data_IF_685427352694
#
_entry.id   IF_685427352694
#
_cell.length_a   1.000
_cell.length_b   1.000
_cell.length_c   1.000
_cell.angle_alpha   90.00
_cell.angle_beta   90.00
_cell.angle_gamma   90.00
#
_symmetry.space_group_name_H-M   'P 1'
#
loop_
_entity.id
_entity.type
_entity.pdbx_description
1 polymer ?
#
# COMPACT_ATOMS: atom_id res chain seq x y z
N UNK A 1 0.60 12.66 -7.42
CA UNK A 1 0.90 12.47 -5.82
C UNK A 1 -0.49 12.26 -5.16
N UNK A 2 -1.13 11.61 -4.37
CA UNK A 2 -1.77 11.64 -3.35
C UNK A 2 -1.82 12.64 -2.44
N UNK A 3 -3.13 13.27 -2.45
CA UNK A 3 -3.09 14.68 -1.39
C UNK A 3 -3.58 14.57 -0.17
N UNK A 4 -2.46 14.50 1.11
CA UNK A 4 -3.20 14.37 2.04
C UNK A 4 -3.65 15.33 2.66
N UNK A 5 -4.03 15.63 4.13
CA UNK A 5 -4.49 16.73 4.62
C UNK A 5 -3.01 17.25 5.44
N UNK A 6 -2.70 19.13 5.53
CA UNK A 6 -1.90 19.58 6.28
C UNK A 6 -2.31 19.40 7.23
N UNK A 7 -0.56 19.61 7.73
CA UNK A 7 -0.91 19.62 9.24
C UNK A 7 -1.42 18.80 10.47
N UNK A 8 -1.40 17.48 9.61
CA UNK A 8 -1.67 16.25 10.39
C UNK A 8 -0.26 15.59 10.85
N UNK A 9 -0.69 14.72 11.93
CA UNK A 9 0.95 13.74 12.31
C UNK A 9 0.37 12.44 11.55
N UNK A 10 0.81 11.55 10.50
CA UNK A 10 0.85 10.24 9.76
C UNK A 10 1.77 9.29 10.38
N UNK A 11 1.24 8.27 10.68
CA UNK A 11 2.87 7.26 10.79
C UNK A 11 3.02 6.91 9.14
N UNK A 12 3.66 6.55 8.94
CA UNK A 12 4.39 6.34 8.10
C UNK A 12 5.94 5.22 7.76
N UNK A 13 6.28 4.36 6.63
CA UNK A 13 6.94 3.59 6.59
C UNK A 13 8.26 4.15 5.45
N UNK A 14 9.20 4.24 5.98
CA UNK A 14 10.11 4.51 4.44
C UNK A 14 10.23 2.97 3.43
N UNK A 15 10.44 3.41 2.67
CA UNK A 15 10.52 2.65 1.36
C UNK A 15 11.65 2.92 0.87
N UNK A 16 12.10 4.38 0.67
CA UNK A 16 13.46 4.69 -0.58
C UNK A 16 13.97 6.00 0.38
N UNK A 17 14.86 6.39 0.10
CA UNK A 17 15.64 7.44 0.67
C UNK A 17 16.84 7.90 -0.62
N UNK A 18 16.82 9.06 -0.63
CA UNK A 18 18.07 10.04 -1.73
C UNK A 18 18.68 10.70 -0.50
N UNK A 19 19.56 11.41 -0.94
CA UNK A 19 20.87 11.90 -0.26
C UNK A 19 20.40 13.17 0.70
N UNK A 20 18.96 13.96 0.24
CA UNK A 20 17.99 14.65 1.14
C UNK A 20 17.20 14.23 1.39
N UNK A 21 16.65 13.50 1.06
CA UNK A 21 14.95 13.46 0.80
C UNK A 21 14.75 11.96 1.22
N UNK A 22 13.52 11.60 2.02
CA UNK A 22 12.86 10.03 1.88
C UNK A 22 12.04 10.15 1.32
N UNK A 23 11.35 9.12 0.48
CA UNK A 23 10.22 7.83 -0.15
C UNK A 23 9.52 7.09 1.44
N UNK A 24 8.14 7.99 1.35
CA UNK A 24 7.51 7.14 2.76
C UNK A 24 5.82 6.83 2.34
N UNK A 25 5.08 5.86 2.46
CA UNK A 25 4.24 5.45 2.23
C UNK A 25 3.23 5.50 3.21
N UNK A 26 2.05 6.05 3.64
CA UNK A 26 1.05 6.27 4.44
C UNK A 26 1.35 4.53 5.66
N UNK A 27 0.69 4.58 6.94
CA UNK A 27 1.28 3.28 7.45
C UNK A 27 -0.46 3.50 8.67
N UNK A 28 -1.18 2.24 8.39
CA UNK A 28 -1.54 1.41 7.38
C UNK A 28 -1.97 2.11 6.41
N UNK A 29 -1.27 1.19 5.12
CA UNK A 29 -2.42 1.76 3.99
C UNK A 29 -3.84 1.17 3.55
N UNK A 30 -4.18 1.89 3.30
CA UNK A 30 -5.70 1.16 2.63
C UNK A 30 -6.06 0.73 1.17
N UNK A 31 -6.20 -0.33 1.29
CA UNK A 31 -6.42 -1.13 -0.41
C UNK A 31 -7.04 -0.74 -0.78
N UNK A 32 -8.13 -0.28 -0.24
CA UNK A 32 -9.42 0.12 -1.56
C UNK A 32 -9.27 1.13 -1.98
N UNK A 33 -8.41 2.35 -0.72
CA UNK A 33 -8.70 3.88 -1.23
C UNK A 33 -7.34 4.31 -1.75
N UNK A 34 -6.01 3.55 -1.36
CA UNK A 34 -5.37 3.82 -2.18
C UNK A 34 -4.66 3.72 -3.65
N UNK A 35 -3.65 4.54 -4.16
CA UNK A 35 -3.45 4.91 -5.45
C UNK A 35 -2.59 3.54 -5.82
N UNK A 36 -3.07 3.03 -7.32
CA UNK A 36 -2.35 2.28 -7.66
C UNK A 36 -0.51 3.01 -7.61
N UNK A 37 -0.14 3.52 -7.39
CA UNK A 37 1.34 4.60 -7.53
C UNK A 37 1.76 4.24 -5.92
N UNK A 38 0.90 4.57 -4.96
CA UNK A 38 1.17 4.12 -3.84
C UNK A 38 1.20 2.40 -3.46
N UNK A 39 0.31 1.80 -3.62
CA UNK A 39 0.30 0.43 -4.07
C UNK A 39 1.69 -0.01 -4.51
N UNK A 40 2.63 0.29 -5.51
CA UNK A 40 3.60 -0.24 -6.53
C UNK A 40 4.76 0.41 -4.85
N UNK A 41 4.86 1.17 -4.20
CA UNK A 41 5.87 1.32 -3.38
C UNK A 41 5.87 0.62 -2.14
N UNK A 42 4.44 -0.68 -2.22
CA UNK A 42 4.89 -1.46 -0.59
C UNK A 42 5.66 -2.63 -0.97
N UNK A 43 6.27 -2.85 0.16
CA UNK A 43 7.28 -3.68 0.21
C UNK A 43 6.78 -5.23 -0.10
N UNK A 44 7.40 -6.28 -1.07
CA UNK A 44 7.18 -7.22 -1.30
C UNK A 44 5.62 -7.01 -2.36
N UNK A 45 4.89 -6.63 -2.55
CA UNK A 45 3.73 -6.68 -3.73
C UNK A 45 4.52 -6.39 -4.91
N UNK A 46 3.79 -7.06 -5.81
CA UNK A 46 4.18 -7.36 -7.32
C UNK A 46 3.06 -6.56 -8.25
N UNK A 47 3.88 -6.38 -9.30
CA UNK A 47 2.94 -5.52 -9.92
C UNK A 47 1.47 -6.44 -10.40
N UNK A 48 1.53 -8.01 -10.56
CA UNK A 48 0.36 -8.94 -10.82
C UNK A 48 -0.27 -8.55 -9.89
N UNK A 49 -0.40 -8.63 -8.51
CA UNK A 49 -0.82 -8.86 -7.27
C UNK A 49 -1.55 -7.23 -7.21
N UNK A 50 -1.24 -6.44 -7.39
CA UNK A 50 -1.66 -4.68 -8.04
C UNK A 50 -2.57 -5.25 -8.68
N UNK A 51 -2.75 -5.62 -9.52
CA UNK A 51 -3.61 -5.57 -10.86
C UNK A 51 -5.00 -6.33 -10.17
N UNK A 52 -4.06 -7.71 -9.82
CA UNK A 52 -5.62 -8.53 -8.56
C UNK A 52 -6.06 -7.18 -7.90
N UNK A 53 -5.67 -6.57 -7.44
CA UNK A 53 -6.36 -5.74 -5.86
C UNK A 53 -6.95 -4.78 -6.51
N UNK A 54 -6.81 -4.62 -8.06
CA UNK A 54 -7.53 -3.28 -8.07
C UNK A 54 -8.81 -3.81 -9.38
N UNK A 55 -8.77 -4.58 -9.73
CA UNK A 55 -9.99 -5.40 -10.43
C UNK A 55 -10.62 -5.75 -9.45
N UNK A 56 -10.03 -6.43 -8.24
CA UNK A 56 -11.01 -7.06 -7.18
C UNK A 56 -11.63 -6.20 -6.17
N UNK A 57 -11.07 -4.42 -6.25
CA UNK A 57 -11.54 -3.42 -5.40
C UNK A 57 -13.53 -3.46 -5.68
N UNK A 58 -13.82 -3.52 -4.21
CA UNK A 58 -13.82 -3.69 -2.94
C UNK A 58 -13.04 -4.76 -2.37
N UNK A 59 -12.47 -5.02 -2.07
CA UNK A 59 -11.44 -5.68 -0.88
C UNK A 59 -12.20 -5.97 0.09
N UNK A 60 -13.08 -6.76 0.30
CA UNK A 60 -14.20 -6.99 1.95
C UNK A 60 -13.63 -7.72 3.38
N UNK A 61 -12.69 -8.88 2.56
CA UNK A 61 -11.88 -9.89 3.83
C UNK A 61 -10.56 -9.93 3.46
N UNK A 62 -9.93 -10.47 4.59
CA UNK A 62 -8.42 -10.29 4.44
C UNK A 62 -8.03 -11.95 3.72
N UNK A 63 -9.19 -12.47 3.99
CA UNK A 63 -8.70 -13.96 3.17
C UNK A 63 -8.48 -13.83 1.83
N UNK A 64 -9.46 -12.94 1.00
CA UNK A 64 -9.26 -12.45 -0.26
C UNK A 64 -8.08 -11.49 -0.53
N UNK A 65 -7.86 -10.86 0.17
CA UNK A 65 -6.39 -10.51 -0.03
C UNK A 65 -5.46 -11.29 -0.14
N UNK A 66 -5.34 -12.59 1.29
CA UNK A 66 -4.40 -13.20 1.56
C UNK A 66 -4.16 -14.55 -0.09
N UNK A 67 -5.26 -14.47 -0.59
CA UNK A 67 -5.44 -15.41 -1.84
C UNK A 67 -5.11 -14.75 -3.08
N UNK A 68 -5.21 -13.00 -3.12
CA UNK A 68 -4.30 -12.66 -4.22
C UNK A 68 -3.14 -12.35 -4.13
N UNK A 69 -2.32 -12.17 -3.39
CA UNK A 69 -1.07 -11.75 -2.71
C UNK A 69 -0.20 -12.70 -3.12
N UNK A 70 1.19 -12.75 -3.74
CA UNK A 70 2.11 -13.86 -3.90
C UNK A 70 2.90 -13.94 -2.83
N UNK A 71 2.91 -12.99 -1.60
CA UNK A 71 3.94 -12.64 -0.79
C UNK A 71 2.70 -12.48 0.54
N UNK A 72 2.50 -13.63 2.08
CA UNK A 72 1.97 -13.00 2.79
C UNK A 72 2.60 -11.84 3.69
N UNK A 73 3.51 -11.75 3.63
CA UNK A 73 4.34 -10.50 4.07
C UNK A 73 3.72 -9.29 3.93
N UNK A 74 3.69 -9.02 2.87
CA UNK A 74 2.88 -7.57 2.02
C UNK A 74 1.28 -7.38 3.33
N UNK A 75 0.51 -8.15 3.76
CA UNK A 75 -0.46 -7.91 4.87
C UNK A 75 -0.08 -7.20 6.07
N UNK A 76 0.72 -6.92 6.34
CA UNK A 76 1.56 -6.58 7.64
C UNK A 76 1.25 -4.90 7.13
N UNK A 77 1.48 -4.56 5.80
CA UNK A 77 1.68 -3.28 5.83
C UNK A 77 0.20 -2.53 4.92
N UNK A 78 -0.73 -3.25 5.24
CA UNK A 78 -2.12 -2.90 4.25
C UNK A 78 -3.22 -3.41 4.95
N UNK A 79 -4.21 -2.75 5.08
CA UNK A 79 -5.68 -2.48 5.85
C UNK A 79 -6.74 -2.47 5.07
N UNK A 80 -7.69 -2.98 4.87
CA UNK A 80 -9.04 -3.53 4.11
C UNK A 80 -9.58 -2.25 4.88
#
# INVERSE_FOLDING_TARGET
PDILPLKKKLDVIVVDHGYRSVTAIPYPLNVNTASRRLLLHVPYLSRSDIQKILLNRPVKSVELLEKILSNKKALNFLKI
#
